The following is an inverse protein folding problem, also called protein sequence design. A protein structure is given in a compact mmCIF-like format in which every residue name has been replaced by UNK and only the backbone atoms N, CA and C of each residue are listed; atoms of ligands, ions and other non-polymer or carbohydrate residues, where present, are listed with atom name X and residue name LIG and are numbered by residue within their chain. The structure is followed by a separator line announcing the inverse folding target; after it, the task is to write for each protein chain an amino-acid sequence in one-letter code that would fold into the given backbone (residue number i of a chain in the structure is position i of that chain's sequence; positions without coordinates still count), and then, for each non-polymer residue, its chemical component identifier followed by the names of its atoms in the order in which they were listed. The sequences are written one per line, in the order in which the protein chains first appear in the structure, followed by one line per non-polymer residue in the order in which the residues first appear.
data_IF_739744949550
#
_entry.id   IF_739744949550
#
_cell.length_a   1.000
_cell.length_b   1.000
_cell.length_c   1.000
_cell.angle_alpha   90.00
_cell.angle_beta   90.00
_cell.angle_gamma   90.00
#
_symmetry.space_group_name_H-M   'P 1'
#
loop_
_entity.id
_entity.type
_entity.pdbx_description
1 polymer ?
#
# COMPACT_ATOMS: atom_id res chain seq x y z
N UNK A 1 -12.79 -13.33 -20.72
CA UNK A 1 -13.25 -14.49 -20.02
C UNK A 1 -13.65 -13.61 -18.48
N UNK A 2 -13.77 -13.59 -18.13
CA UNK A 2 -14.35 -13.15 -16.40
C UNK A 2 -13.66 -13.23 -15.84
N UNK A 3 -13.10 -13.68 -15.04
CA UNK A 3 -12.49 -14.57 -13.85
C UNK A 3 -13.47 -14.39 -12.60
N UNK A 4 -13.94 -15.28 -12.53
CA UNK A 4 -15.47 -15.35 -11.36
C UNK A 4 -14.37 -15.03 -10.14
N UNK A 5 -13.02 -15.34 -9.81
CA UNK A 5 -12.60 -14.81 -8.50
C UNK A 5 -11.13 -14.76 -8.77
N UNK A 6 -10.73 -13.67 -8.18
CA UNK A 6 -9.90 -12.92 -8.05
C UNK A 6 -9.19 -13.41 -6.90
N UNK A 7 -7.78 -13.54 -7.19
CA UNK A 7 -6.96 -13.95 -5.95
C UNK A 7 -5.57 -12.98 -5.08
N UNK A 8 -5.74 -12.20 -4.72
CA UNK A 8 -4.54 -11.01 -4.65
C UNK A 8 -3.10 -11.96 -4.90
N UNK A 9 -2.80 -12.76 -3.98
CA UNK A 9 -1.48 -13.44 -3.63
C UNK A 9 -1.49 -14.16 -5.04
N UNK A 10 -2.17 -14.89 -6.32
CA UNK A 10 -1.63 -14.69 -7.23
C UNK A 10 -1.59 -13.72 -8.47
N UNK A 11 -2.40 -12.51 -8.20
CA UNK A 11 -1.83 -11.58 -9.33
C UNK A 11 -1.30 -11.09 -9.23
N UNK A 12 -0.14 -10.94 -8.00
CA UNK A 12 0.69 -9.86 -7.32
C UNK A 12 2.07 -11.33 -6.59
N UNK A 13 1.95 -12.10 -7.36
CA UNK A 13 2.93 -13.23 -6.80
C UNK A 13 4.39 -12.83 -7.18
N UNK A 14 4.31 -12.76 -8.00
CA UNK A 14 5.84 -12.60 -8.84
C UNK A 14 6.42 -10.92 -9.20
N UNK A 15 7.19 -10.15 -9.46
CA UNK A 15 7.32 -8.89 -9.64
C UNK A 15 6.82 -8.65 -11.28
N UNK A 16 6.45 -7.33 -11.43
CA UNK A 16 5.18 -7.09 -12.53
C UNK A 16 6.31 -6.30 -13.53
N UNK A 17 6.19 -6.45 -14.89
CA UNK A 17 6.70 -5.31 -15.48
C UNK A 17 5.26 -4.36 -15.77
N UNK A 18 5.84 -2.74 -16.09
CA UNK A 18 4.59 -2.12 -16.39
C UNK A 18 3.25 -2.63 -17.59
N UNK A 19 3.60 -3.37 -17.82
CA UNK A 19 2.04 -4.06 -18.89
C UNK A 19 1.42 -5.10 -17.75
N UNK A 20 1.92 -5.67 -17.25
CA UNK A 20 1.82 -6.84 -16.24
C UNK A 20 1.07 -6.26 -15.27
N UNK A 21 1.83 -5.03 -14.55
CA UNK A 21 1.09 -4.32 -13.27
C UNK A 21 -0.04 -3.76 -14.10
N UNK A 22 -0.32 -2.70 -14.91
CA UNK A 22 -1.61 -2.28 -15.46
C UNK A 22 -2.69 -3.12 -15.68
N UNK A 23 -2.54 -4.00 -16.22
CA UNK A 23 -3.43 -5.20 -16.11
C UNK A 23 -3.85 -5.81 -14.91
N UNK A 24 -2.65 -6.52 -14.08
CA UNK A 24 -3.40 -6.91 -12.46
C UNK A 24 -4.39 -5.70 -11.92
N UNK A 25 -3.71 -4.08 -12.21
CA UNK A 25 -4.56 -2.98 -11.04
C UNK A 25 -6.00 -2.73 -11.71
N UNK A 26 -5.89 -3.05 -13.25
CA UNK A 26 -7.28 -3.13 -13.58
C UNK A 26 -8.34 -4.46 -13.40
N UNK A 27 -7.60 -5.29 -13.23
CA UNK A 27 -8.29 -6.78 -12.44
C UNK A 27 -8.75 -5.87 -11.14
N UNK A 28 -8.00 -5.82 -10.60
CA UNK A 28 -8.30 -5.37 -9.12
C UNK A 28 -9.35 -4.21 -8.67
N UNK A 29 -9.32 -3.12 -9.71
CA UNK A 29 -9.70 -2.26 -9.16
C UNK A 29 -10.96 -3.03 -9.86
N UNK A 30 -11.57 -3.44 -10.80
CA UNK A 30 -13.14 -3.70 -11.70
C UNK A 30 -13.68 -5.19 -10.48
N UNK A 31 -13.01 -5.34 -9.68
CA UNK A 31 -13.13 -6.53 -8.72
C UNK A 31 -13.92 -5.93 -7.59
N UNK A 32 -12.84 -4.28 -6.75
CA UNK A 32 -13.57 -4.06 -6.04
C UNK A 32 -14.77 -2.68 -6.24
N UNK A 33 -14.93 -2.69 -7.59
CA UNK A 33 -16.07 -1.84 -7.97
C UNK A 33 -17.12 -2.39 -7.84
N UNK A 34 -17.17 -4.11 -8.53
CA UNK A 34 -18.29 -4.67 -9.25
C UNK A 34 -18.90 -5.43 -7.98
N UNK A 35 -18.64 -5.37 -6.83
CA UNK A 35 -19.08 -5.68 -5.37
C UNK A 35 -20.00 -4.67 -4.71
N UNK A 36 -21.26 -5.28 -4.15
CA UNK A 36 -22.43 -3.84 -3.74
C UNK A 36 -21.57 -4.35 -2.25
N UNK A 37 -21.68 -3.56 -1.48
CA UNK A 37 -21.20 -3.41 0.35
C UNK A 37 -22.72 -2.79 0.63
N UNK A 38 -23.00 -3.68 1.36
CA UNK A 38 -24.04 -3.23 2.31
C UNK A 38 -23.72 -2.74 4.02
N UNK A 39 -23.76 -2.21 4.94
CA UNK A 39 -23.71 -1.94 6.10
C UNK A 39 -24.95 -2.08 6.34
N UNK A 40 -25.43 -3.07 7.66
CA UNK A 40 -26.76 -3.05 7.98
C UNK A 40 -26.50 -1.87 9.30
N UNK A 41 -27.83 -0.54 8.67
CA UNK A 41 -27.86 0.58 9.15
C UNK A 41 -28.61 0.02 10.64
N UNK A 42 -28.36 0.57 11.66
CA UNK A 42 -28.96 0.70 13.36
C UNK A 42 -28.96 1.95 13.90
N UNK A 43 -30.06 1.81 14.50
CA UNK A 43 -30.33 3.49 15.48
C UNK A 43 -29.44 3.02 17.04
N UNK A 44 -28.53 1.92 17.19
CA UNK A 44 -28.42 1.97 18.23
C UNK A 44 -26.52 1.80 18.28
N UNK A 45 -25.95 2.04 18.57
CA UNK A 45 -24.19 2.76 18.58
C UNK A 45 -23.67 1.17 18.61
N UNK A 46 -24.00 0.61 19.65
CA UNK A 46 -23.69 -0.59 19.95
C UNK A 46 -23.68 -1.76 19.14
N UNK A 47 -24.30 -1.90 18.40
CA UNK A 47 -25.05 -2.56 17.34
C UNK A 47 -24.14 -2.02 16.04
N UNK A 48 -24.35 -0.55 15.55
CA UNK A 48 -23.36 -0.19 14.61
C UNK A 48 -21.93 -0.41 14.79
N UNK A 49 -21.27 -0.88 15.79
CA UNK A 49 -19.63 -0.84 16.11
C UNK A 49 -19.53 -2.75 15.66
N UNK A 50 -20.23 -3.23 16.34
CA UNK A 50 -20.67 -4.85 15.94
C UNK A 50 -20.55 -5.15 14.96
N UNK A 51 -21.04 -4.50 13.82
CA UNK A 51 -21.22 -4.50 12.70
C UNK A 51 -20.09 -4.07 11.79
N UNK A 52 -19.89 -2.87 12.39
CA UNK A 52 -18.45 -2.26 11.33
C UNK A 52 -16.96 -2.88 12.22
N UNK A 53 -16.81 -3.20 13.04
CA UNK A 53 -15.93 -3.62 13.85
C UNK A 53 -15.14 -4.97 13.92
N UNK A 54 -16.42 -5.59 14.28
CA UNK A 54 -16.24 -6.88 14.55
C UNK A 54 -17.09 -7.88 14.11
N UNK A 55 -18.17 -7.47 13.16
CA UNK A 55 -18.55 -8.89 12.41
C UNK A 55 -17.84 -9.32 11.05
N UNK A 56 -17.32 -10.69 10.96
CA UNK A 56 -16.78 -10.81 9.85
C UNK A 56 -17.24 -10.69 8.54
N UNK A 57 -16.81 -10.18 7.24
CA UNK A 57 -17.62 -9.40 6.05
C UNK A 57 -16.58 -9.96 5.03
N UNK A 58 -17.50 -10.90 3.78
CA UNK A 58 -16.63 -10.62 2.26
C UNK A 58 -16.25 -9.12 1.81
N UNK A 59 -15.41 -8.69 1.83
CA UNK A 59 -15.76 -7.60 1.66
C UNK A 59 -14.39 -7.06 0.24
N UNK A 60 -14.53 -6.93 -1.06
CA UNK A 60 -13.41 -6.73 -2.08
C UNK A 60 -12.72 -8.12 -2.29
N UNK A 61 -11.57 -8.42 -2.21
CA UNK A 61 -10.60 -9.56 -1.97
C UNK A 61 -10.44 -10.29 -0.81
N UNK A 62 -11.17 -9.58 0.28
CA UNK A 62 -10.68 -10.06 1.62
C UNK A 62 -11.63 -10.80 2.02
N UNK A 63 -11.32 -11.33 2.72
CA UNK A 63 -12.33 -12.47 3.02
C UNK A 63 -12.45 -12.85 4.82
N UNK A 64 -13.50 -12.88 5.22
CA UNK A 64 -13.45 -13.18 6.87
C UNK A 64 -12.54 -12.42 7.74
N UNK A 65 -13.24 -10.96 7.18
CA UNK A 65 -12.52 -9.27 8.48
C UNK A 65 -13.34 -8.77 8.55
N UNK A 66 -13.54 -7.52 9.50
CA UNK A 66 -14.24 -6.68 9.95
C UNK A 66 -14.10 -5.95 8.55
N UNK A 67 -15.50 -5.05 8.38
CA UNK A 67 -15.65 -4.12 7.12
C UNK A 67 -14.38 -3.04 7.68
N UNK A 68 -14.61 -2.40 8.75
CA UNK A 68 -12.96 -1.21 9.34
C UNK A 68 -11.91 -1.72 8.98
N UNK A 69 -11.70 -2.95 8.72
CA UNK A 69 -10.29 -3.72 8.65
C UNK A 69 -10.45 -3.68 6.73
N UNK A 70 -10.85 -4.51 6.26
CA UNK A 70 -11.28 -4.47 5.06
C UNK A 70 -11.13 -3.10 4.17
N UNK A 71 -11.85 -2.26 4.40
CA UNK A 71 -11.97 -0.42 4.16
C UNK A 71 -10.23 -0.35 4.18
N UNK A 72 -9.90 -0.25 5.49
CA UNK A 72 -8.63 0.15 5.92
C UNK A 72 -7.10 -0.42 5.08
N UNK A 73 -7.38 -1.91 4.40
CA UNK A 73 -6.93 -3.05 3.60
C UNK A 73 -7.15 -2.01 1.91
N UNK A 74 -8.07 -1.66 2.07
CA UNK A 74 -8.49 -1.61 0.61
C UNK A 74 -7.52 -0.10 0.30
N UNK A 75 -7.76 0.87 1.06
CA UNK A 75 -6.94 2.28 1.42
C UNK A 75 -5.70 1.98 1.19
N UNK A 76 -5.01 1.30 1.58
CA UNK A 76 -3.53 0.92 1.62
C UNK A 76 -3.10 0.33 0.14
N UNK A 77 -3.69 -0.64 -0.12
CA UNK A 77 -3.75 -0.83 -2.00
C UNK A 77 -4.00 0.06 -2.39
N UNK A 78 -4.69 1.06 -2.76
CA UNK A 78 -4.87 1.93 -3.27
C UNK A 78 -3.27 2.83 -3.64
N UNK A 79 -3.05 2.93 -2.44
CA UNK A 79 -2.03 4.19 -2.29
C UNK A 79 -1.07 2.90 -2.57
N UNK A 80 -0.71 1.99 -2.68
CA UNK A 80 0.38 1.06 -3.11
C UNK A 80 -0.32 0.44 -4.72
N UNK A 81 -0.89 0.73 -5.25
CA UNK A 81 -0.88 0.66 -6.42
C UNK A 81 -0.77 1.75 -7.28
N UNK A 82 -1.40 2.90 -6.89
CA UNK A 82 -0.89 4.48 -6.97
C UNK A 82 0.15 5.04 -7.25
N UNK A 83 1.15 4.35 -6.51
CA UNK A 83 2.66 4.97 -5.98
C UNK A 83 3.10 3.95 -7.55
N UNK A 84 2.89 3.03 -7.22
CA UNK A 84 4.21 1.85 -8.29
C UNK A 84 3.26 2.20 -9.91
N UNK A 85 2.48 3.24 -10.16
CA UNK A 85 1.80 3.44 -11.40
C UNK A 85 3.06 4.77 -11.47
N UNK A 86 2.84 5.89 -10.77
CA UNK A 86 4.06 6.65 -10.32
C UNK A 86 5.64 6.62 -11.07
N UNK A 87 6.15 5.26 -10.19
CA UNK A 87 7.26 4.68 -10.55
C UNK A 87 7.33 4.30 -11.74
N UNK A 88 6.31 3.69 -12.52
CA UNK A 88 6.26 3.36 -13.94
C UNK A 88 6.23 4.31 -14.95
N UNK A 89 5.63 5.75 -14.57
CA UNK A 89 5.74 6.90 -15.12
C UNK A 89 6.55 7.98 -15.03
N UNK A 90 7.77 7.25 -14.07
CA UNK A 90 8.77 8.60 -13.91
C UNK A 90 9.82 8.57 -15.25
N UNK A 91 10.67 9.69 -14.91
CA UNK A 91 11.55 9.98 -15.67
C UNK A 91 12.98 8.72 -15.53
N UNK A 92 12.69 7.84 -14.67
CA UNK A 92 13.46 6.62 -14.23
C UNK A 92 12.80 5.84 -14.15
N UNK A 93 12.06 4.97 -15.08
CA UNK A 93 11.34 4.02 -14.53
C UNK A 93 11.75 2.60 -14.17
N UNK A 94 11.24 1.56 -13.43
CA UNK A 94 11.36 0.37 -13.37
C UNK A 94 11.42 -0.71 -14.27
N UNK A 95 12.10 -1.73 -14.05
CA UNK A 95 12.08 -2.50 -15.19
C UNK A 95 11.07 -3.48 -14.27
N UNK A 96 10.43 -3.40 -13.17
CA UNK A 96 9.91 -4.83 -12.52
C UNK A 96 9.41 -3.83 -11.19
N UNK A 97 8.32 -4.41 -10.43
CA UNK A 97 7.97 -3.85 -8.86
C UNK A 97 7.61 -5.39 -8.68
N UNK A 98 7.60 -5.75 -7.46
CA UNK A 98 6.56 -6.95 -6.78
C UNK A 98 6.05 -5.87 -5.39
N UNK A 99 4.91 -6.57 -5.88
CA UNK A 99 3.99 -5.95 -4.81
C UNK A 99 3.13 -6.89 -3.84
N UNK A 100 3.72 -6.59 -2.48
CA UNK A 100 2.77 -7.33 -1.40
C UNK A 100 1.41 -6.60 -1.26
N UNK A 101 0.24 -7.73 -1.72
CA UNK A 101 -1.12 -7.30 -1.29
C UNK A 101 -1.24 -7.54 -0.55
N UNK A 102 -2.47 -6.53 0.73
CA UNK A 102 -2.73 -7.56 2.13
C UNK A 102 -1.88 -8.04 2.87
N UNK A 103 -2.18 -8.66 3.96
CA UNK A 103 -1.31 -8.74 5.22
C UNK A 103 0.31 -9.75 5.25
N UNK A 104 0.81 -9.55 3.91
CA UNK A 104 2.42 -10.25 4.00
C UNK A 104 3.73 -10.20 4.98
N UNK A 105 3.63 -10.91 4.83
CA UNK A 105 5.41 -10.45 5.77
C UNK A 105 6.40 -9.94 4.84
N UNK A 106 7.14 -8.79 4.98
CA UNK A 106 8.41 -8.39 4.15
C UNK A 106 7.99 -6.60 4.33
N UNK A 107 8.38 -6.15 3.06
CA UNK A 107 8.47 -4.85 2.47
C UNK A 107 6.81 -4.99 1.74
N UNK A 108 6.61 -3.52 1.83
CA UNK A 108 5.40 -3.82 1.08
C UNK A 108 5.48 -3.66 -0.70
N UNK A 109 6.73 -3.53 -0.50
CA UNK A 109 7.02 -3.47 -2.26
C UNK A 109 8.39 -3.90 -2.81
N UNK A 110 8.86 -4.18 -3.44
CA UNK A 110 10.41 -4.00 -4.09
C UNK A 110 10.46 -3.72 -5.20
N UNK A 111 11.71 -2.59 -5.91
CA UNK A 111 11.29 -1.55 -7.15
C UNK A 111 12.63 -2.60 -7.90
N UNK A 112 12.43 -2.64 -8.90
CA UNK A 112 13.81 -3.43 -9.75
C UNK A 112 14.46 -2.45 -11.23
N UNK A 113 15.38 -1.98 -10.58
CA UNK A 113 16.10 -1.21 -11.69
C UNK A 113 17.03 -2.27 -12.55
N UNK A 114 17.58 -1.69 -13.90
CA UNK A 114 19.10 -2.07 -14.72
C UNK A 114 19.81 -2.10 -13.56
N UNK A 115 21.25 -3.22 -13.47
CA UNK A 115 21.91 -3.52 -13.26
C UNK A 115 21.77 -4.03 -11.85
N UNK A 116 20.83 -5.02 -11.18
CA UNK A 116 20.67 -5.61 -10.31
C UNK A 116 19.87 -4.76 -8.88
N UNK A 117 19.96 -3.57 -9.37
CA UNK A 117 19.60 -2.39 -8.16
C UNK A 117 18.26 -2.87 -7.68
N UNK A 118 17.94 -3.30 -6.06
CA UNK A 118 16.66 -3.24 -5.51
C UNK A 118 16.61 -2.28 -4.54
N UNK A 119 15.22 -1.48 -4.83
CA UNK A 119 14.80 -0.55 -3.79
C UNK A 119 14.13 -1.05 -3.03
N UNK A 120 13.85 -0.85 -1.71
CA UNK A 120 12.43 -1.99 -0.71
C UNK A 120 11.59 -0.35 -0.26
N UNK A 121 10.49 -0.98 -0.31
CA UNK A 121 9.62 0.80 0.12
C UNK A 121 7.97 -0.30 0.74
N UNK A 122 7.56 1.28 1.59
CA UNK A 122 6.36 1.02 2.03
C UNK A 122 5.41 1.66 2.19
N UNK A 123 3.95 0.61 1.83
CA UNK A 123 2.62 2.24 1.67
C UNK A 123 2.00 1.96 2.71
N UNK A 124 1.53 3.17 2.83
CA UNK A 124 -0.04 3.22 3.92
C UNK A 124 -0.65 4.41 3.58
N UNK A 125 -2.28 3.72 3.86
CA UNK A 125 -3.00 5.25 3.88
C UNK A 125 -3.09 5.55 5.27
N UNK A 126 -3.11 6.69 5.60
CA UNK A 126 -3.16 7.29 7.15
C UNK A 126 -4.07 8.57 7.21
N UNK A 127 -4.67 8.68 8.35
CA UNK A 127 -5.27 9.84 9.11
C UNK A 127 -4.72 10.38 9.58
N UNK A 128 -4.39 12.02 9.52
CA UNK A 128 -3.80 12.92 9.63
C UNK A 128 -3.02 12.93 11.53
N UNK A 129 -3.88 11.96 12.16
CA UNK A 129 -3.63 11.74 13.88
C UNK A 129 -2.76 10.28 13.80
N UNK A 130 -2.83 9.62 12.89
CA UNK A 130 -2.04 8.61 12.98
C UNK A 130 -0.48 8.71 12.10
N UNK A 131 -0.45 9.56 10.73
CA UNK A 131 0.52 9.88 10.26
C UNK A 131 1.99 9.67 10.64
N UNK A 132 2.27 10.37 11.71
CA UNK A 132 3.47 10.78 12.03
C UNK A 132 4.02 9.59 12.73
N UNK A 133 3.00 7.99 13.30
CA UNK A 133 3.38 7.22 13.87
C UNK A 133 3.71 6.23 12.85
N UNK A 134 2.65 6.44 11.59
CA UNK A 134 3.23 5.00 10.90
C UNK A 134 4.35 5.51 10.04
N UNK A 135 5.01 6.72 9.45
CA UNK A 135 5.92 7.11 9.05
C UNK A 135 7.15 6.70 9.96
N UNK A 136 7.22 7.01 11.01
CA UNK A 136 8.61 6.21 11.80
C UNK A 136 8.06 4.41 11.89
N UNK A 137 7.07 4.05 12.00
CA UNK A 137 7.35 2.77 12.02
C UNK A 137 8.16 2.08 10.34
N UNK A 138 7.31 2.63 9.24
CA UNK A 138 7.86 2.77 7.96
C UNK A 138 9.31 2.73 8.05
N UNK A 139 9.86 3.90 8.37
CA UNK A 139 11.10 4.17 7.94
C UNK A 139 12.37 3.19 9.06
N UNK A 140 12.00 2.81 10.07
CA UNK A 140 12.13 2.47 11.57
C UNK A 140 12.29 0.62 10.23
N UNK A 141 11.57 0.37 10.24
CA UNK A 141 11.34 -0.87 8.98
C UNK A 141 12.31 -0.86 7.79
N UNK A 142 12.65 0.39 7.56
CA UNK A 142 13.46 0.04 6.12
C UNK A 142 14.81 0.20 6.48
N UNK A 143 14.91 0.59 7.59
CA UNK A 143 16.58 0.88 7.98
C UNK A 143 16.99 -0.49 8.73
N UNK A 144 15.62 -0.94 9.68
CA UNK A 144 16.47 -1.72 10.62
C UNK A 144 16.35 -3.68 10.10
N UNK A 145 15.71 -3.24 8.85
CA UNK A 145 15.22 -4.79 8.69
C UNK A 145 15.42 -4.48 6.58
N UNK A 146 16.43 -4.03 6.27
CA UNK A 146 17.00 -3.26 4.90
C UNK A 146 17.73 -4.95 4.97
N UNK A 147 17.78 -5.82 3.99
CA UNK A 147 18.90 -6.61 3.29
C UNK A 147 19.92 -6.07 2.84
N UNK A 148 20.15 -5.30 2.28
CA UNK A 148 21.07 -4.45 1.74
C UNK A 148 21.56 -3.89 2.86
N UNK A 149 22.39 -3.98 3.94
CA UNK A 149 23.27 -2.79 4.86
C UNK A 149 23.92 -1.84 4.18
N UNK A 150 24.26 -1.96 2.67
CA UNK A 150 24.40 -0.60 1.86
C UNK A 150 23.52 0.26 1.81
N UNK A 151 22.14 0.15 1.56
CA UNK A 151 21.29 0.48 0.99
C UNK A 151 21.20 2.16 1.58
N UNK A 152 21.33 2.70 0.52
CA UNK A 152 21.47 4.39 0.97
C UNK A 152 19.67 5.10 0.63
N UNK A 153 18.96 4.81 0.18
CA UNK A 153 17.40 4.88 -0.12
C UNK A 153 16.51 3.94 0.15
N UNK A 154 15.35 4.34 0.23
CA UNK A 154 14.24 3.64 0.25
C UNK A 154 12.97 4.67 -0.40
N UNK A 155 11.91 3.98 -0.41
CA UNK A 155 10.33 4.68 -0.89
C UNK A 155 9.63 4.55 0.60
N UNK A 156 8.56 5.64 0.33
CA UNK A 156 7.33 5.79 0.65
C UNK A 156 6.19 5.84 0.17
N UNK A 157 5.31 5.06 0.09
CA UNK A 157 4.24 5.83 -0.80
C UNK A 157 2.82 5.98 0.61
N UNK A 158 2.33 7.11 -0.12
CA UNK A 158 1.16 7.62 1.19
C UNK A 158 0.18 8.45 0.85
N UNK A 159 -1.05 8.74 1.22
CA UNK A 159 -1.89 9.66 0.43
C UNK A 159 -1.92 10.86 0.53
N UNK A 160 -2.41 11.17 -0.61
CA UNK A 160 -1.51 12.61 -1.28
C UNK A 160 -2.46 13.99 0.26
N UNK A 161 -3.38 13.95 0.57
CA UNK A 161 -3.62 14.58 2.20
C UNK A 161 -2.66 14.67 2.84
N UNK A 162 -1.31 13.96 3.39
CA UNK A 162 -0.26 14.35 4.34
C UNK A 162 0.85 14.58 4.12
N UNK A 163 1.05 15.14 2.84
CA UNK A 163 1.82 16.01 2.01
C UNK A 163 2.43 16.96 3.40
N UNK A 164 1.39 18.09 3.30
CA UNK A 164 2.15 18.61 4.31
C UNK A 164 2.82 18.60 5.48
N UNK A 165 2.15 17.77 6.06
CA UNK A 165 2.41 17.33 7.73
C UNK A 165 3.80 16.49 7.50
N UNK A 166 4.32 15.86 6.44
CA UNK A 166 5.47 14.38 6.09
C UNK A 166 6.84 15.43 5.76
N UNK A 167 6.65 16.40 5.01
CA UNK A 167 7.71 16.91 4.69
C UNK A 167 8.52 17.44 6.04
N UNK A 168 8.10 17.88 6.79
CA UNK A 168 9.32 18.63 8.23
C UNK A 168 9.69 17.35 9.35
N UNK A 169 9.44 16.14 9.12
CA UNK A 169 9.27 14.91 9.57
C UNK A 169 10.64 14.46 8.91
N UNK A 170 9.96 13.83 7.65
CA UNK A 170 10.87 13.14 6.67
C UNK A 170 12.60 13.51 7.16
N UNK A 171 12.32 15.00 6.87
CA UNK A 171 13.90 15.63 6.79
C UNK A 171 14.90 15.60 8.03
N UNK A 172 14.32 15.59 9.46
CA UNK A 172 14.68 15.01 10.62
C UNK A 172 15.11 13.77 10.65
N UNK A 173 13.89 12.56 10.39
CA UNK A 173 14.30 11.20 10.24
C UNK A 173 15.91 10.68 9.04
N UNK A 174 15.70 11.40 8.06
CA UNK A 174 16.79 10.83 7.10
C UNK A 174 18.28 11.30 7.64
N UNK A 175 18.86 12.61 8.14
CA UNK A 175 19.35 13.10 9.26
C UNK A 175 19.72 11.84 9.74
N UNK A 176 19.35 11.26 10.48
CA UNK A 176 19.42 10.13 11.52
C UNK A 176 19.84 8.83 11.11
N UNK A 177 19.27 8.41 10.15
CA UNK A 177 19.41 6.98 9.17
C UNK A 177 20.80 7.26 8.26
N UNK A 178 20.97 8.43 7.75
CA UNK A 178 21.83 8.52 6.51
C UNK A 178 21.21 7.86 5.29
N UNK A 179 20.21 7.29 5.06
CA UNK A 179 19.45 6.91 4.53
C UNK A 179 18.34 8.07 3.82
N UNK A 180 18.77 8.10 2.24
CA UNK A 180 17.59 8.78 1.64
C UNK A 180 16.27 8.26 1.59
N UNK A 181 15.29 9.50 1.86
CA UNK A 181 13.62 8.15 2.11
C UNK A 181 13.16 9.54 0.84
N UNK A 182 12.59 8.47 -0.26
CA UNK A 182 11.95 9.27 -0.74
C UNK A 182 10.76 9.13 -1.11
N UNK A 183 9.75 9.80 -0.66
CA UNK A 183 8.31 9.48 -0.48
C UNK A 183 7.37 10.40 -1.68
N UNK A 184 6.01 9.34 -1.81
CA UNK A 184 5.28 9.71 -3.50
C UNK A 184 4.10 9.39 -2.66
N UNK A 185 3.35 10.86 -2.82
CA UNK A 185 2.50 11.24 -2.71
C UNK A 185 1.16 10.69 -3.59
N UNK A 186 -0.10 9.66 -2.70
CA UNK A 186 -0.93 8.65 -3.99
C UNK A 186 -2.32 9.32 -3.85
N UNK A 187 -2.89 9.78 -4.79
CA UNK A 187 -4.38 9.69 -4.81
C UNK A 187 -4.98 8.40 -4.72
N UNK A 188 -5.85 9.02 -3.86
CA UNK A 188 -6.99 7.54 -3.60
C UNK A 188 -8.12 6.98 -4.21
N UNK A 189 -8.01 8.17 -5.16
CA UNK A 189 -9.45 8.67 -5.94
C UNK A 189 -9.71 7.66 -7.73
#
# INVERSE_FOLDING_TARGET
MSKDKFLLHEEFKNPLNKAEFLEAKKLYLEFITKNEYEIKATKDIFQLIQNIKRSPEKIGPYQIMSVFEALNRIGSDLVLLSGAEKLFTSEIPPEKILLRMGNTQGFDFEVFYKGDKVIYGEAFNAAESFCKHKMRQAIDKLVDKNPDEKATSAIIFINEEMKGILEKYKNKKEKQSQMVIHTIYCKTN
#
